data_IF_610131372219
#
_entry.id   IF_610131372219
#
_cell.length_a   1.000
_cell.length_b   1.000
_cell.length_c   1.000
_cell.angle_alpha   90.00
_cell.angle_beta   90.00
_cell.angle_gamma   90.00
#
_symmetry.space_group_name_H-M   'P 1'
#
loop_
_entity.id
_entity.type
_entity.pdbx_description
1 polymer ?
#
# COMPACT_ATOMS: atom_id res chain seq x y z
N UNK A 1 -25.57 -5.01 13.02
CA UNK A 1 -23.92 -4.73 12.99
C UNK A 1 -23.52 -6.39 12.80
N UNK A 2 -22.31 -6.10 12.27
CA UNK A 2 -21.34 -7.19 12.20
C UNK A 2 -19.98 -7.08 12.26
N UNK A 3 -19.31 -8.48 12.99
CA UNK A 3 -17.95 -7.84 12.89
C UNK A 3 -17.00 -8.17 13.76
N UNK A 4 -15.40 -7.60 13.93
CA UNK A 4 -14.84 -7.86 15.05
C UNK A 4 -15.33 -7.06 16.26
N UNK A 5 -15.16 -5.67 16.28
CA UNK A 5 -15.89 -4.63 17.06
C UNK A 5 -16.77 -5.16 17.48
N UNK A 6 -17.93 -5.61 17.19
CA UNK A 6 -19.19 -6.05 18.14
C UNK A 6 -19.31 -7.82 18.15
N UNK A 7 -17.89 -7.86 18.43
CA UNK A 7 -18.08 -9.66 18.95
C UNK A 7 -16.77 -8.91 20.05
N UNK A 8 -15.76 -8.58 19.53
CA UNK A 8 -15.02 -7.76 21.02
C UNK A 8 -15.06 -7.26 22.01
N UNK A 9 -16.25 -6.34 21.44
CA UNK A 9 -16.89 -5.64 22.80
C UNK A 9 -18.60 -4.66 22.77
N UNK A 10 -19.15 -6.27 22.48
CA UNK A 10 -20.88 -6.17 21.98
C UNK A 10 -21.40 -5.53 23.30
N UNK A 11 -20.79 -4.58 24.75
CA UNK A 11 -21.33 -3.82 25.14
C UNK A 11 -21.84 -2.53 25.79
N UNK A 12 -20.56 -1.98 24.03
CA UNK A 12 -20.43 -0.75 23.94
C UNK A 12 -22.13 0.45 23.86
N UNK A 13 -22.29 1.32 24.28
CA UNK A 13 -23.32 2.21 24.31
C UNK A 13 -23.97 2.43 22.63
N UNK A 14 -23.42 2.13 22.21
CA UNK A 14 -23.91 2.85 20.07
C UNK A 14 -24.40 1.06 19.92
N UNK A 15 -24.03 -0.07 20.71
CA UNK A 15 -24.72 -1.63 20.14
C UNK A 15 -25.64 -1.79 21.07
N UNK A 16 -26.69 -1.24 21.73
CA UNK A 16 -27.77 -1.67 22.47
C UNK A 16 -28.55 -2.04 21.97
N UNK A 17 -29.03 -0.98 21.31
CA UNK A 17 -30.40 -0.85 20.61
C UNK A 17 -29.92 -1.37 18.92
N UNK A 18 -29.10 -2.13 18.70
CA UNK A 18 -29.32 -2.78 17.36
C UNK A 18 -28.78 -4.14 17.27
N UNK A 19 -29.24 -5.42 16.20
CA UNK A 19 -28.67 -6.59 16.04
C UNK A 19 -27.72 -6.53 15.46
N UNK A 20 -26.85 -8.00 16.62
CA UNK A 20 -24.98 -8.12 16.15
C UNK A 20 -25.41 -9.44 16.05
N UNK A 21 -24.27 -9.57 14.78
CA UNK A 21 -23.85 -10.81 14.26
C UNK A 21 -22.03 -10.98 14.61
N UNK A 22 -22.38 -11.47 15.12
CA UNK A 22 -20.40 -12.04 15.78
C UNK A 22 -19.32 -12.71 14.39
N UNK A 23 -18.84 -12.91 14.67
CA UNK A 23 -17.28 -12.86 13.53
C UNK A 23 -17.76 -14.71 13.25
N UNK A 24 -18.28 -15.50 13.87
CA UNK A 24 -18.27 -16.85 13.68
C UNK A 24 -20.05 -17.22 13.28
N UNK A 25 -20.52 -16.20 13.37
CA UNK A 25 -22.14 -16.37 12.84
C UNK A 25 -22.72 -15.69 11.82
N UNK A 26 -21.49 -15.60 10.67
CA UNK A 26 -21.59 -14.81 9.70
C UNK A 26 -22.67 -15.69 8.65
N UNK A 27 -22.71 -16.89 8.78
CA UNK A 27 -23.25 -17.77 7.95
C UNK A 27 -24.73 -17.44 8.49
N UNK A 28 -25.30 -17.21 9.78
CA UNK A 28 -26.55 -16.72 10.01
C UNK A 28 -27.28 -15.21 9.90
N UNK A 29 -26.50 -14.55 8.82
CA UNK A 29 -27.12 -13.34 8.55
C UNK A 29 -27.92 -12.83 8.21
N UNK A 30 -28.70 -14.11 7.23
CA UNK A 30 -29.89 -13.90 6.86
C UNK A 30 -31.26 -14.03 7.72
N UNK A 31 -30.62 -15.06 8.88
CA UNK A 31 -31.84 -15.01 9.43
C UNK A 31 -31.64 -13.84 10.83
N UNK A 32 -30.49 -13.21 10.74
CA UNK A 32 -30.61 -11.90 12.08
C UNK A 32 -31.08 -10.86 11.18
N UNK A 33 -30.95 -10.88 9.85
CA UNK A 33 -32.22 -9.65 9.50
C UNK A 33 -33.27 -9.69 8.94
N UNK A 34 -33.32 -11.06 8.93
CA UNK A 34 -34.92 -11.18 8.75
C UNK A 34 -35.50 -10.98 10.42
N UNK A 35 -35.02 -11.37 11.26
CA UNK A 35 -35.52 -11.00 12.65
C UNK A 35 -35.88 -9.65 13.10
N UNK A 36 -34.52 -8.95 12.97
CA UNK A 36 -34.47 -7.20 12.78
C UNK A 36 -35.68 -6.59 11.95
N UNK A 37 -35.85 -6.98 11.02
CA UNK A 37 -36.72 -6.53 10.13
C UNK A 37 -38.06 -6.94 10.13
N UNK A 38 -38.74 -7.53 11.37
CA UNK A 38 -40.25 -7.73 12.08
C UNK A 38 -40.19 -7.33 13.36
N UNK A 39 -39.06 -6.23 13.50
CA UNK A 39 -38.76 -5.56 15.11
C UNK A 39 -37.83 -6.17 15.83
N UNK A 40 -37.45 -7.68 16.00
CA UNK A 40 -36.81 -8.25 17.15
C UNK A 40 -35.31 -7.86 17.12
N UNK A 41 -34.66 -7.88 18.11
CA UNK A 41 -33.47 -7.58 18.15
C UNK A 41 -32.44 -8.88 18.74
N UNK A 42 -31.67 -9.02 17.68
CA UNK A 42 -31.22 -10.42 17.94
C UNK A 42 -29.50 -10.47 17.91
N UNK A 43 -29.13 -10.79 18.96
CA UNK A 43 -27.36 -11.33 19.40
C UNK A 43 -26.96 -12.24 19.23
N UNK A 44 -26.42 -12.82 18.08
CA UNK A 44 -25.67 -13.70 17.59
C UNK A 44 -24.01 -13.91 18.15
N UNK A 45 -23.46 -13.82 19.34
CA UNK A 45 -22.28 -13.93 20.21
C UNK A 45 -21.26 -15.35 20.46
N UNK A 46 -22.36 -15.92 20.47
CA UNK A 46 -21.77 -17.57 20.75
C UNK A 46 -19.81 -18.28 20.09
N UNK A 47 -18.81 -17.70 21.42
CA UNK A 47 -17.65 -18.33 20.70
C UNK A 47 -17.24 -19.72 20.71
N UNK A 48 -18.47 -20.96 21.44
CA UNK A 48 -18.34 -22.02 21.30
C UNK A 48 -19.28 -22.42 20.19
N UNK A 49 -18.53 -22.34 18.89
CA UNK A 49 -18.93 -23.43 17.27
C UNK A 49 -17.68 -22.93 16.59
N UNK A 50 -18.01 -24.15 15.80
CA UNK A 50 -17.07 -23.93 14.61
C UNK A 50 -16.63 -22.51 13.66
N UNK A 51 -16.14 -22.12 13.15
CA UNK A 51 -15.69 -20.87 12.25
C UNK A 51 -16.79 -21.27 11.37
N UNK A 52 -17.30 -20.55 10.84
CA UNK A 52 -17.66 -20.10 9.37
C UNK A 52 -16.97 -20.84 8.47
N UNK A 53 -17.55 -21.83 7.64
CA UNK A 53 -16.93 -22.46 6.22
C UNK A 53 -16.37 -21.69 5.50
N UNK A 54 -15.55 -21.29 4.83
CA UNK A 54 -14.59 -20.66 3.49
C UNK A 54 -15.91 -20.34 2.74
N UNK A 55 -16.34 -21.76 2.29
CA UNK A 55 -17.69 -21.91 1.05
C UNK A 55 -18.86 -21.11 1.09
N UNK A 56 -18.99 -19.99 2.20
CA UNK A 56 -19.63 -19.56 1.82
C UNK A 56 -20.25 -18.46 0.55
N UNK A 57 -21.32 -18.05 0.28
CA UNK A 57 -21.77 -17.16 -0.94
C UNK A 57 -20.80 -16.26 -0.72
N UNK A 58 -20.27 -15.26 -1.98
CA UNK A 58 -19.14 -14.11 -1.11
C UNK A 58 -19.82 -13.43 -2.89
N UNK A 59 -19.57 -11.85 -2.88
CA UNK A 59 -19.45 -11.21 -3.54
C UNK A 59 -18.39 -10.46 -3.79
N UNK A 60 -17.26 -10.59 -4.85
CA UNK A 60 -16.34 -9.59 -5.05
C UNK A 60 -16.40 -8.11 -5.31
N UNK A 61 -15.54 -7.45 -4.58
CA UNK A 61 -15.64 -5.45 -4.89
C UNK A 61 -14.97 -5.93 -6.11
N UNK A 62 -13.89 -6.52 -6.86
CA UNK A 62 -13.20 -6.26 -8.22
C UNK A 62 -13.49 -7.88 -8.38
N UNK A 63 -14.18 -7.94 -9.69
CA UNK A 63 -14.00 -9.17 -10.69
C UNK A 63 -13.22 -10.11 -11.09
N UNK A 64 -11.97 -9.04 -10.72
CA UNK A 64 -10.51 -9.63 -11.42
C UNK A 64 -10.00 -10.38 -10.06
N UNK A 65 -10.00 -10.27 -8.98
CA UNK A 65 -9.21 -10.42 -7.82
C UNK A 65 -10.09 -10.79 -6.99
N UNK A 66 -9.60 -12.18 -6.38
CA UNK A 66 -9.98 -12.84 -5.14
C UNK A 66 -8.98 -12.87 -4.29
N UNK A 67 -9.58 -12.28 -3.05
CA UNK A 67 -9.23 -12.26 -1.59
C UNK A 67 -9.39 -13.45 -0.93
N UNK A 68 -8.50 -14.37 -0.66
CA UNK A 68 -8.82 -15.71 -0.12
C UNK A 68 -7.79 -15.83 1.16
N UNK A 69 -8.96 -16.07 1.74
CA UNK A 69 -8.46 -16.09 3.36
C UNK A 69 -8.23 -17.27 4.09
N UNK A 70 -6.93 -17.43 4.41
CA UNK A 70 -6.45 -18.93 4.48
C UNK A 70 -6.50 -19.23 6.20
N UNK A 71 -6.73 -18.73 6.63
CA UNK A 71 -7.40 -18.82 8.48
C UNK A 71 -7.96 -17.92 9.16
N UNK A 72 -8.63 -18.05 10.28
CA UNK A 72 -8.86 -17.08 10.83
C UNK A 72 -8.31 -17.07 12.66
N UNK A 73 -8.21 -15.68 13.32
CA UNK A 73 -8.10 -16.06 14.67
C UNK A 73 -6.20 -16.09 14.17
N UNK A 74 -5.99 -16.40 15.07
CA UNK A 74 -4.06 -15.71 15.61
C UNK A 74 -3.92 -16.48 17.12
N UNK A 75 -2.28 -16.85 16.71
CA UNK A 75 -1.55 -17.42 17.76
C UNK A 75 -1.04 -16.16 19.14
N UNK A 76 -0.39 -15.32 18.40
CA UNK A 76 -0.18 -13.94 19.13
C UNK A 76 -1.14 -13.50 20.34
N UNK A 77 -0.25 -13.08 21.00
CA UNK A 77 -1.09 -12.57 22.40
C UNK A 77 -0.67 -11.00 22.57
N UNK A 78 -0.65 -9.91 21.22
CA UNK A 78 -0.40 -8.67 21.58
C UNK A 78 -0.76 -7.79 22.55
N UNK A 79 -0.03 -7.39 23.41
CA UNK A 79 -0.82 -6.25 24.33
C UNK A 79 -1.81 -4.97 23.99
N UNK A 80 -1.60 -4.68 22.63
CA UNK A 80 -2.38 -3.84 21.94
C UNK A 80 -3.56 -4.53 20.87
N UNK A 81 -3.53 -5.80 21.16
CA UNK A 81 -4.24 -6.16 20.02
C UNK A 81 -5.57 -6.79 20.39
N UNK A 82 -6.97 -6.61 19.66
CA UNK A 82 -8.23 -7.30 20.15
C UNK A 82 -8.34 -8.33 19.10
N UNK A 83 -7.72 -8.46 18.15
CA UNK A 83 -7.23 -9.89 16.91
C UNK A 83 -8.09 -11.13 18.04
N UNK A 84 -7.16 -11.42 19.03
CA UNK A 84 -7.54 -12.92 20.11
C UNK A 84 -9.20 -12.84 20.40
N UNK A 85 -9.36 -11.49 21.15
CA UNK A 85 -10.32 -11.81 21.74
C UNK A 85 -11.51 -11.66 20.52
N UNK A 86 -11.36 -11.01 19.67
CA UNK A 86 -12.49 -11.15 18.21
C UNK A 86 -12.68 -12.22 17.97
N UNK A 87 -11.91 -13.22 17.47
CA UNK A 87 -10.93 -14.21 16.74
C UNK A 87 -11.13 -15.36 17.18
N UNK A 88 -10.37 -15.50 18.11
CA UNK A 88 -10.02 -16.24 18.88
C UNK A 88 -8.64 -17.21 18.59
N UNK A 89 -8.17 -18.39 18.80
CA UNK A 89 -7.17 -19.18 18.64
C UNK A 89 -7.32 -19.26 16.88
N UNK A 90 -6.04 -19.40 16.25
CA UNK A 90 -5.55 -19.65 14.89
C UNK A 90 -6.54 -21.10 14.45
N UNK A 91 -7.60 -20.97 13.83
CA UNK A 91 -8.05 -22.38 13.09
C UNK A 91 -7.71 -21.64 11.27
N UNK A 92 -6.84 -23.06 10.69
CA UNK A 92 -6.67 -22.74 9.73
C UNK A 92 -7.52 -23.75 8.71
N UNK A 93 -8.03 -22.96 7.65
CA UNK A 93 -9.20 -23.96 6.79
C UNK A 93 -7.85 -24.88 6.06
N UNK A 94 -8.59 -25.78 5.71
CA UNK A 94 -7.65 -27.01 4.72
C UNK A 94 -7.26 -27.07 3.46
N UNK A 95 -6.62 -27.22 3.38
CA UNK A 95 -5.02 -27.18 1.97
C UNK A 95 -6.12 -27.28 0.87
N UNK A 96 -6.73 -28.31 0.98
CA UNK A 96 -7.55 -28.93 -0.08
C UNK A 96 -8.92 -27.69 -0.79
N UNK A 97 -9.62 -27.19 0.64
CA UNK A 97 -10.88 -26.39 0.40
C UNK A 97 -10.03 -25.30 -0.42
N UNK A 98 -8.87 -24.83 0.38
CA UNK A 98 -8.14 -23.24 -0.09
C UNK A 98 -7.57 -23.46 -1.32
N UNK A 99 -7.01 -24.59 -2.06
CA UNK A 99 -6.67 -24.82 -3.41
C UNK A 99 -7.51 -25.11 -4.23
N UNK A 100 -9.02 -25.62 -3.79
CA UNK A 100 -9.98 -25.52 -4.80
C UNK A 100 -10.92 -24.25 -4.81
N UNK A 101 -11.11 -23.62 -3.77
CA UNK A 101 -11.26 -21.88 -3.99
C UNK A 101 -10.48 -21.28 -4.68
N UNK A 102 -9.60 -21.26 -5.28
CA UNK A 102 -8.20 -20.79 -5.55
C UNK A 102 -8.72 -20.96 -7.06
N UNK A 103 -8.10 -22.95 -7.36
CA UNK A 103 -8.59 -22.85 -8.82
C UNK A 103 -9.95 -22.95 -8.91
N UNK A 104 -11.50 -22.65 -8.60
CA UNK A 104 -12.52 -22.25 -8.71
C UNK A 104 -12.61 -20.55 -9.69
N UNK A 105 -11.87 -20.08 -8.72
CA UNK A 105 -12.03 -18.53 -8.76
C UNK A 105 -10.48 -17.94 -9.99
N UNK A 106 -10.02 -18.64 -10.72
CA UNK A 106 -9.41 -18.63 -11.80
C UNK A 106 -9.82 -19.33 -13.32
N UNK A 107 -9.93 -20.65 -12.79
CA UNK A 107 -10.49 -21.28 -14.27
C UNK A 107 -11.96 -21.05 -14.57
N UNK A 108 -13.16 -21.01 -13.35
CA UNK A 108 -14.24 -20.94 -13.32
C UNK A 108 -14.32 -19.58 -13.88
N UNK A 109 -14.37 -18.25 -12.64
CA UNK A 109 -14.52 -16.94 -13.04
C UNK A 109 -13.48 -15.90 -13.41
N UNK A 110 -12.41 -16.12 -14.01
CA UNK A 110 -11.60 -15.64 -14.82
C UNK A 110 -10.64 -14.62 -13.90
N UNK A 111 -10.61 -14.72 -12.45
CA UNK A 111 -9.99 -13.98 -11.37
C UNK A 111 -8.15 -14.02 -12.23
N UNK A 112 -7.41 -13.02 -12.00
CA UNK A 112 -5.84 -12.42 -12.39
C UNK A 112 -5.21 -12.45 -10.90
N UNK A 113 -5.71 -12.03 -10.15
CA UNK A 113 -5.05 -11.83 -9.33
C UNK A 113 -5.61 -12.36 -7.54
N UNK A 114 -4.78 -13.55 -6.80
CA UNK A 114 -4.88 -14.25 -5.39
C UNK A 114 -4.44 -13.52 -4.46
N UNK A 115 -5.23 -12.94 -3.56
CA UNK A 115 -4.69 -12.08 -2.83
C UNK A 115 -4.87 -12.96 -1.27
N UNK A 116 -4.22 -13.76 -0.54
CA UNK A 116 -3.70 -13.87 0.57
C UNK A 116 -4.11 -13.28 1.83
N UNK A 117 -5.23 -13.87 2.50
CA UNK A 117 -5.32 -12.82 3.87
C UNK A 117 -5.05 -13.53 5.09
N UNK A 118 -5.15 -13.14 6.35
CA UNK A 118 -5.40 -13.79 7.62
C UNK A 118 -4.92 -12.83 8.49
N UNK A 119 -5.56 -13.18 9.82
CA UNK A 119 -4.74 -12.30 10.92
C UNK A 119 -3.12 -12.46 10.89
N UNK A 120 -2.71 -13.53 10.23
CA UNK A 120 -1.42 -13.69 10.56
C UNK A 120 -0.95 -14.88 9.30
N UNK A 121 -0.38 -14.31 8.30
CA UNK A 121 -0.70 -15.35 6.79
C UNK A 121 0.56 -16.60 7.42
N UNK A 122 1.45 -16.03 8.34
CA UNK A 122 2.76 -16.96 8.72
C UNK A 122 2.41 -18.05 9.39
N UNK A 123 0.82 -17.56 10.62
CA UNK A 123 1.02 -18.77 11.34
C UNK A 123 0.54 -20.29 10.62
N UNK A 124 -0.45 -20.09 9.09
CA UNK A 124 -0.88 -20.90 8.73
C UNK A 124 -0.65 -22.31 8.64
N UNK A 125 -1.69 -23.30 8.82
CA UNK A 125 -0.73 -24.74 8.85
C UNK A 125 -0.98 -25.41 10.35
N UNK A 126 -0.06 -24.41 11.25
CA UNK A 126 0.13 -25.31 12.60
C UNK A 126 -1.01 -25.58 13.61
N UNK A 127 -2.09 -25.56 13.29
CA UNK A 127 -2.97 -26.30 13.93
C UNK A 127 -3.28 -27.61 13.17
N UNK A 128 -2.84 -27.54 12.16
CA UNK A 128 -3.40 -28.84 11.43
C UNK A 128 -2.13 -29.88 10.62
N UNK A 129 -1.01 -29.58 11.46
CA UNK A 129 0.29 -30.41 10.85
C UNK A 129 0.58 -30.47 9.66
N UNK A 130 0.16 -28.81 9.17
CA UNK A 130 1.55 -28.60 7.80
C UNK A 130 2.08 -26.89 8.17
N UNK A 131 2.78 -26.45 7.31
CA UNK A 131 3.14 -25.14 7.37
C UNK A 131 3.14 -24.05 5.85
N UNK A 132 2.68 -23.36 5.88
CA UNK A 132 2.56 -22.34 4.89
C UNK A 132 3.41 -21.98 3.86
N UNK A 133 4.68 -22.43 3.32
CA UNK A 133 4.99 -23.11 2.26
C UNK A 133 4.50 -24.61 1.76
N UNK A 134 3.96 -24.95 2.45
CA UNK A 134 3.05 -26.35 2.02
C UNK A 134 2.08 -25.95 1.06
N UNK A 135 1.73 -24.90 1.62
CA UNK A 135 0.29 -24.64 0.81
C UNK A 135 0.34 -23.27 -0.01
N UNK A 136 1.32 -22.67 -0.20
CA UNK A 136 2.34 -21.76 -1.07
C UNK A 136 2.32 -22.69 -2.39
N UNK A 137 2.95 -23.79 -2.13
CA UNK A 137 3.57 -24.90 -3.34
C UNK A 137 2.31 -24.90 -4.06
N UNK A 138 1.36 -25.78 -2.80
CA UNK A 138 -0.14 -25.75 -4.09
C UNK A 138 -0.80 -24.71 -4.53
N UNK A 139 -1.11 -23.73 -4.13
CA UNK A 139 -1.67 -22.80 -4.81
C UNK A 139 -0.41 -22.36 -6.08
N UNK A 140 0.03 -22.30 -6.07
CA UNK A 140 0.91 -21.82 -7.37
C UNK A 140 0.68 -23.05 -8.46
N UNK A 141 0.59 -24.05 -8.28
CA UNK A 141 0.86 -25.03 -9.21
C UNK A 141 -1.09 -24.51 -10.44
N UNK A 142 -1.90 -24.19 -9.17
CA UNK A 142 -2.86 -23.57 -9.73
C UNK A 142 -3.78 -22.63 -10.42
N UNK A 143 -2.29 -21.48 -10.07
CA UNK A 143 -2.16 -20.16 -10.77
C UNK A 143 -1.93 -20.02 -11.98
N UNK A 144 -3.01 -19.94 -13.32
CA UNK A 144 -2.86 -19.57 -14.81
C UNK A 144 -1.65 -18.73 -15.02
N UNK A 145 -1.01 -18.95 -16.38
CA UNK A 145 0.17 -18.11 -16.87
C UNK A 145 -0.63 -16.68 -17.25
N UNK A 146 0.05 -15.94 -16.72
CA UNK A 146 -0.21 -14.69 -16.82
C UNK A 146 -1.24 -14.27 -15.49
N UNK A 147 -1.93 -14.96 -14.47
CA UNK A 147 -2.15 -14.22 -13.31
C UNK A 147 -1.06 -14.81 -11.98
N UNK A 148 -1.02 -13.75 -11.20
CA UNK A 148 -0.77 -13.30 -9.86
C UNK A 148 -0.75 -13.72 -8.46
N UNK A 149 -0.68 -14.25 -7.36
CA UNK A 149 -0.67 -14.55 -5.92
C UNK A 149 0.41 -13.08 -5.23
N UNK A 150 -0.69 -12.71 -4.26
CA UNK A 150 0.01 -11.66 -3.40
C UNK A 150 -0.38 -12.38 -2.10
N UNK A 151 1.17 -12.67 -1.57
CA UNK A 151 0.99 -12.59 0.06
C UNK A 151 0.40 -11.19 0.94
N UNK A 152 -0.44 -11.62 1.82
CA UNK A 152 -0.97 -11.09 2.35
C UNK A 152 0.19 -10.73 4.20
N UNK A 153 0.02 -9.68 4.80
CA UNK A 153 0.14 -9.85 6.13
C UNK A 153 0.98 -10.60 7.38
N UNK A 154 1.95 -10.89 7.65
CA UNK A 154 2.44 -11.80 8.05
C UNK A 154 3.62 -11.32 9.37
N UNK A 155 3.50 -11.94 10.35
CA UNK A 155 4.69 -11.81 11.42
C UNK A 155 6.02 -12.25 11.29
N UNK A 156 6.61 -11.70 12.00
CA UNK A 156 8.19 -11.81 11.58
C UNK A 156 8.60 -13.62 12.31
N UNK A 157 8.22 -13.96 13.81
CA UNK A 157 8.85 -15.42 13.80
C UNK A 157 8.33 -16.37 13.08
N UNK A 158 7.38 -16.29 12.45
CA UNK A 158 6.55 -17.30 11.36
C UNK A 158 7.56 -17.36 10.22
N UNK A 159 7.76 -15.93 9.37
CA UNK A 159 8.71 -16.42 7.87
C UNK A 159 9.80 -16.44 8.60
N UNK A 160 10.35 -16.37 9.77
CA UNK A 160 11.77 -16.32 10.43
C UNK A 160 12.00 -18.07 10.02
N UNK A 161 10.90 -18.95 10.07
CA UNK A 161 10.76 -20.25 10.49
C UNK A 161 11.16 -20.97 8.79
N UNK A 162 11.03 -20.25 7.69
CA UNK A 162 10.72 -20.73 6.42
C UNK A 162 11.27 -19.84 5.46
N UNK A 163 12.39 -19.02 6.02
CA UNK A 163 13.20 -17.73 5.14
C UNK A 163 13.45 -18.39 3.98
N UNK A 164 13.99 -19.54 3.49
CA UNK A 164 14.12 -20.09 1.91
C UNK A 164 13.62 -20.45 1.01
N UNK A 165 12.32 -21.20 1.75
CA UNK A 165 10.95 -21.19 0.90
C UNK A 165 10.30 -19.80 0.82
N UNK A 166 10.04 -19.71 1.88
CA UNK A 166 9.11 -18.12 1.23
C UNK A 166 10.42 -17.61 0.07
N UNK A 167 11.21 -17.07 0.80
CA UNK A 167 12.01 -16.74 -0.74
C UNK A 167 11.88 -17.36 -2.01
N UNK A 168 11.86 -18.32 -2.08
CA UNK A 168 11.48 -19.57 -3.18
C UNK A 168 10.43 -19.07 -4.05
N UNK A 169 9.20 -19.00 -3.05
CA UNK A 169 8.44 -18.83 -3.57
C UNK A 169 7.76 -17.20 -3.98
N UNK A 170 8.58 -15.81 -3.25
CA UNK A 170 8.53 -14.76 -4.14
C UNK A 170 9.30 -14.65 -4.94
N UNK A 171 10.08 -15.56 -5.53
CA UNK A 171 11.01 -15.87 -6.87
C UNK A 171 10.14 -16.27 -8.31
N UNK A 172 8.79 -17.23 -7.36
CA UNK A 172 8.27 -17.96 -8.72
C UNK A 172 7.13 -16.47 -9.31
N UNK A 173 7.49 -16.80 -10.77
CA UNK A 173 7.05 -15.81 -11.82
C UNK A 173 5.52 -15.79 -11.60
N UNK A 174 4.63 -16.48 -11.46
CA UNK A 174 2.91 -16.34 -10.97
C UNK A 174 3.15 -15.43 -9.71
N UNK A 175 4.10 -14.92 -8.67
CA UNK A 175 3.80 -14.40 -6.97
C UNK A 175 4.46 -13.05 -7.40
N UNK A 176 3.93 -12.00 -6.30
CA UNK A 176 4.12 -10.97 -6.28
C UNK A 176 5.81 -11.33 -5.72
N UNK A 177 6.99 -10.42 -5.71
CA UNK A 177 8.10 -9.82 -5.22
C UNK A 177 7.53 -8.65 -4.05
N UNK A 178 6.31 -9.47 -2.98
CA UNK A 178 5.96 -8.70 -2.38
C UNK A 178 5.98 -9.66 -0.57
N UNK A 179 6.49 -8.67 0.26
CA UNK A 179 6.30 -8.94 1.65
C UNK A 179 5.92 -7.78 2.71
N UNK A 180 4.52 -8.25 3.03
CA UNK A 180 4.63 -7.22 4.23
C UNK A 180 4.16 -7.94 5.50
N UNK A 181 5.42 -7.54 5.81
CA UNK A 181 5.64 -7.59 7.54
C UNK A 181 5.96 -6.61 8.47
N UNK A 182 4.99 -6.57 9.59
CA UNK A 182 4.51 -5.68 10.41
C UNK A 182 6.11 -5.83 11.78
N UNK A 183 6.99 -4.58 12.01
CA UNK A 183 8.15 -4.41 12.74
C UNK A 183 7.46 -4.61 13.84
N UNK A 184 6.38 -3.02 14.07
CA UNK A 184 5.58 -2.76 15.06
C UNK A 184 6.43 -1.70 16.08
N UNK A 185 7.69 -1.89 16.08
CA UNK A 185 8.72 -0.71 16.98
C UNK A 185 10.22 -1.49 16.52
N UNK A 186 10.78 -0.51 16.62
CA UNK A 186 12.60 -1.30 16.43
C UNK A 186 12.97 -1.28 17.46
N UNK A 187 12.47 -1.01 19.05
CA UNK A 187 13.35 -1.17 20.63
C UNK A 187 12.44 -2.45 20.70
N UNK A 188 13.58 -2.97 21.14
CA UNK A 188 13.51 -4.36 21.83
C UNK A 188 12.63 -4.31 23.27
N UNK A 189 12.68 -3.40 23.86
CA UNK A 189 12.54 -3.04 25.35
C UNK A 189 10.51 -3.03 24.93
N UNK A 190 10.31 -1.71 24.09
CA UNK A 190 8.89 -1.69 23.69
C UNK A 190 8.59 -2.73 22.98
N UNK A 191 8.95 -3.78 22.37
CA UNK A 191 8.99 -5.14 21.41
C UNK A 191 7.99 -5.98 22.64
N UNK A 192 9.13 -5.97 23.72
CA UNK A 192 8.58 -7.01 24.56
C UNK A 192 7.31 -6.44 25.15
N UNK A 193 7.24 -5.32 25.77
CA UNK A 193 5.75 -4.87 26.64
C UNK A 193 4.75 -4.99 25.14
N UNK A 194 5.10 -5.20 24.32
CA UNK A 194 3.69 -5.51 23.34
C UNK A 194 3.63 -6.92 23.19
N UNK A 195 4.37 -7.83 24.05
CA UNK A 195 4.72 -9.04 23.88
C UNK A 195 4.72 -9.27 22.24
N UNK A 196 5.72 -9.26 21.81
CA UNK A 196 6.24 -9.61 20.60
C UNK A 196 7.07 -10.55 20.90
N UNK A 197 7.02 -11.70 19.72
CA UNK A 197 7.99 -12.86 20.13
C UNK A 197 9.51 -13.07 19.10
N UNK A 198 10.13 -11.70 19.13
CA UNK A 198 10.75 -11.35 18.27
C UNK A 198 11.66 -9.80 18.32
N UNK A 199 13.03 -9.90 18.48
CA UNK A 199 13.79 -8.82 18.14
C UNK A 199 14.05 -7.96 17.04
N UNK A 200 14.30 -6.51 17.11
CA UNK A 200 14.96 -5.71 15.87
C UNK A 200 15.68 -6.50 15.15
N UNK A 201 16.48 -7.73 15.61
CA UNK A 201 17.50 -8.21 15.03
C UNK A 201 17.23 -9.33 13.85
N UNK A 202 15.99 -10.19 14.54
CA UNK A 202 15.09 -11.02 13.87
C UNK A 202 14.07 -10.52 12.58
N UNK A 203 13.92 -9.66 13.12
CA UNK A 203 13.08 -8.26 11.85
C UNK A 203 14.57 -8.42 10.49
N UNK A 204 15.34 -7.66 11.01
CA UNK A 204 16.40 -6.87 10.56
C UNK A 204 16.86 -8.35 9.70
N UNK A 205 17.89 -10.02 10.01
CA UNK A 205 17.61 -10.84 9.88
C UNK A 205 17.00 -11.09 8.39
N UNK A 206 15.40 -10.94 8.52
CA UNK A 206 14.18 -11.68 7.48
C UNK A 206 14.38 -10.32 6.44
N UNK A 207 14.27 -8.99 6.37
CA UNK A 207 14.40 -7.53 5.69
C UNK A 207 16.25 -8.18 5.15
N UNK A 208 16.96 -8.41 5.52
CA UNK A 208 18.22 -8.69 4.92
C UNK A 208 18.55 -10.03 3.66
N UNK A 209 18.12 -10.75 4.41
CA UNK A 209 18.08 -12.06 4.02
C UNK A 209 16.86 -11.84 2.41
N UNK A 210 15.27 -11.44 2.63
CA UNK A 210 14.78 -10.99 2.07
C UNK A 210 15.39 -9.92 0.27
N UNK A 211 16.02 -8.70 0.56
CA UNK A 211 16.72 -7.98 -0.08
C UNK A 211 17.80 -8.51 -0.67
N UNK A 212 18.58 -9.54 -0.42
CA UNK A 212 19.90 -10.31 -0.86
C UNK A 212 19.10 -11.50 -2.22
N UNK A 213 17.93 -12.35 -1.58
CA UNK A 213 17.43 -13.23 -2.37
C UNK A 213 16.44 -13.19 -3.38
N UNK A 214 15.48 -12.17 -2.84
CA UNK A 214 14.15 -11.93 -3.72
C UNK A 214 14.31 -10.39 -5.01
N UNK A 215 15.12 -10.74 -5.83
CA UNK A 215 14.97 -9.07 -6.86
C UNK A 215 14.12 -8.04 -7.01
N UNK A 216 14.08 -6.88 -6.74
CA UNK A 216 13.28 -5.75 -6.38
C UNK A 216 12.56 -5.91 -5.28
N UNK A 217 12.69 -6.81 -4.08
CA UNK A 217 11.46 -7.14 -3.28
C UNK A 217 11.11 -5.88 -2.85
N UNK A 218 9.55 -5.86 -2.77
CA UNK A 218 8.95 -4.58 -2.04
C UNK A 218 8.46 -5.07 -1.03
N UNK A 219 9.22 -4.30 0.21
CA UNK A 219 8.80 -4.62 1.66
C UNK A 219 7.96 -3.67 2.40
N UNK A 220 6.99 -3.84 3.02
CA UNK A 220 5.51 -2.92 3.11
C UNK A 220 6.09 -3.78 4.98
N UNK A 221 5.59 -2.66 5.77
CA UNK A 221 5.67 -2.54 7.20
C UNK A 221 4.89 -1.49 8.13
N UNK A 222 4.60 -2.34 9.67
CA UNK A 222 3.96 -1.39 10.38
C UNK A 222 4.31 -0.84 11.18
N UNK A 223 4.25 0.63 11.70
CA UNK A 223 4.88 1.22 12.74
C UNK A 223 3.67 1.72 14.24
N UNK A 224 3.80 0.99 15.24
CA UNK A 224 2.76 1.55 16.09
C UNK A 224 3.94 2.73 16.98
N UNK A 225 4.20 3.75 16.98
CA UNK A 225 4.56 4.76 17.64
C UNK A 225 3.99 5.21 18.93
N UNK A 226 4.48 6.38 20.34
CA UNK A 226 3.92 6.31 21.16
C UNK A 226 3.02 5.48 22.26
N UNK A 227 3.85 3.94 21.92
CA UNK A 227 3.31 3.12 22.44
C UNK A 227 3.51 3.76 23.94
N UNK A 228 3.09 3.52 25.18
CA UNK A 228 2.54 3.90 26.14
C UNK A 228 4.36 3.55 27.40
N UNK A 229 5.46 2.70 26.84
CA UNK A 229 6.33 2.27 27.49
C UNK A 229 7.40 3.28 26.56
N UNK A 230 7.35 3.81 25.67
CA UNK A 230 8.23 4.12 24.51
C UNK A 230 9.24 5.63 24.72
N UNK A 231 10.40 5.39 24.96
CA UNK A 231 11.11 6.53 25.51
C UNK A 231 11.51 7.15 23.85
N UNK A 232 11.96 7.72 24.17
CA UNK A 232 12.61 8.78 22.87
C UNK A 232 14.01 7.92 22.67
N UNK A 233 14.91 7.04 23.12
CA UNK A 233 15.66 6.41 23.00
C UNK A 233 15.11 5.15 21.99
N UNK A 234 14.23 4.89 22.35
CA UNK A 234 13.49 3.51 21.53
C UNK A 234 12.67 4.41 20.46
N UNK A 235 12.03 5.43 20.39
CA UNK A 235 11.53 5.81 18.75
C UNK A 235 12.83 6.03 17.74
N UNK A 236 14.22 6.53 18.70
CA UNK A 236 15.28 6.95 17.36
C UNK A 236 15.26 6.00 17.17
N UNK A 237 15.69 4.76 18.15
CA UNK A 237 15.84 3.08 17.32
C UNK A 237 14.83 2.38 15.90
N UNK A 238 13.54 3.42 16.26
CA UNK A 238 12.32 2.79 15.04
C UNK A 238 12.87 4.24 14.25
N UNK A 239 13.32 5.09 14.53
CA UNK A 239 13.42 5.97 13.18
C UNK A 239 15.21 5.25 12.33
N UNK A 240 16.04 4.95 13.23
CA UNK A 240 17.19 4.30 12.24
C UNK A 240 16.90 3.27 11.31
N UNK A 241 15.72 1.99 11.53
CA UNK A 241 15.27 1.28 11.41
C UNK A 241 14.98 1.33 9.79
N UNK A 242 13.81 2.61 10.08
CA UNK A 242 13.06 3.26 8.75
C UNK A 242 14.47 3.66 7.63
N UNK A 243 15.36 4.86 8.26
CA UNK A 243 16.66 5.21 7.96
C UNK A 243 17.20 4.22 7.02
N UNK A 244 17.68 3.01 7.55
CA UNK A 244 18.79 2.15 7.01
C UNK A 244 17.72 1.07 5.96
N UNK A 245 16.43 0.90 6.02
CA UNK A 245 15.73 -0.23 4.98
C UNK A 245 14.83 0.63 4.15
N UNK A 246 14.22 2.38 4.35
CA UNK A 246 13.98 3.48 3.39
C UNK A 246 12.76 2.03 2.78
N UNK A 247 11.40 1.74 3.58
CA UNK A 247 10.68 0.71 3.18
C UNK A 247 9.60 1.77 2.13
N UNK A 248 9.37 1.00 0.89
CA UNK A 248 8.26 1.43 0.20
C UNK A 248 6.93 1.96 0.43
N UNK A 249 6.48 1.40 1.31
CA UNK A 249 5.43 1.47 2.04
C UNK A 249 5.61 1.41 4.03
N UNK A 250 4.90 2.01 4.10
CA UNK A 250 5.46 2.37 5.78
C UNK A 250 3.87 2.34 6.54
N UNK A 251 3.40 1.48 7.46
CA UNK A 251 2.27 1.94 8.05
C UNK A 251 2.14 2.66 8.98
N UNK A 252 2.51 4.07 9.05
CA UNK A 252 2.34 4.80 10.79
C UNK A 252 1.17 4.82 11.54
N UNK A 253 1.22 4.52 11.99
CA UNK A 253 -0.24 4.61 13.44
C UNK A 253 0.57 4.65 15.00
N UNK A 254 -0.29 5.75 15.28
CA UNK A 254 -0.19 6.41 16.68
C UNK A 254 -1.05 5.47 17.60
N UNK A 255 -0.38 4.88 18.55
CA UNK A 255 -1.37 3.95 19.49
C UNK A 255 -1.89 4.89 19.96
N UNK A 256 -3.83 3.21 19.97
CA UNK A 256 -4.72 4.46 20.72
C UNK A 256 -5.05 2.68 21.60
N UNK A 257 -5.33 3.01 22.71
CA UNK A 257 -5.44 2.24 24.70
C UNK A 257 -7.01 1.48 23.51
N UNK A 258 -6.77 0.19 23.55
CA UNK A 258 -8.05 -0.60 22.95
C UNK A 258 -8.53 -1.29 24.25
N UNK A 259 -10.08 -1.23 24.60
CA UNK A 259 -10.95 -1.53 26.20
C UNK A 259 -10.39 -2.86 26.56
N UNK A 260 -10.39 -3.41 27.36
CA UNK A 260 -10.01 -4.90 27.35
C UNK A 260 -8.70 -5.49 27.36
N UNK A 261 -7.43 -4.48 26.54
CA UNK A 261 -6.29 -5.02 26.04
C UNK A 261 -5.43 -4.48 27.50
N UNK A 262 -4.31 -5.46 27.34
CA UNK A 262 -3.24 -5.29 28.85
C UNK A 262 -2.53 -3.94 28.22
N UNK A 263 -2.50 -3.13 27.40
CA UNK A 263 -1.59 -2.54 27.36
C UNK A 263 -2.93 -1.31 27.74
N UNK A 264 -4.24 -1.12 27.55
CA UNK A 264 -5.09 0.30 27.78
C UNK A 264 -4.89 0.42 29.23
N UNK A 265 -4.49 -0.50 29.50
CA UNK A 265 -4.32 -0.12 31.56
C UNK A 265 -2.93 0.71 31.51
N UNK A 266 -2.04 0.77 30.53
CA UNK A 266 -0.50 1.51 30.89
C UNK A 266 -0.82 2.83 30.24
N UNK A 267 -0.02 3.80 31.15
CA UNK A 267 -0.13 5.60 31.38
C UNK A 267 0.39 5.78 29.59
N UNK A 268 -0.84 6.47 29.02
CA UNK A 268 -0.32 6.80 27.69
C UNK A 268 0.66 7.94 27.65
N UNK A 269 1.22 7.81 26.62
CA UNK A 269 2.22 9.36 26.48
C UNK A 269 1.20 10.21 26.25
N UNK A 270 1.92 11.47 26.47
CA UNK A 270 1.04 12.88 26.20
C UNK A 270 0.82 13.06 24.69
N UNK A 271 -0.32 13.70 24.06
CA UNK A 271 -0.76 13.72 23.07
C UNK A 271 0.02 14.16 22.24
N UNK A 272 0.89 15.63 23.01
CA UNK A 272 1.19 16.74 21.77
C UNK A 272 3.26 15.75 21.51
N UNK A 273 3.43 15.36 22.83
CA UNK A 273 4.43 13.79 22.16
C UNK A 273 4.25 12.87 21.30
N UNK A 274 2.99 12.28 21.65
CA UNK A 274 2.62 11.30 20.41
C UNK A 274 2.62 11.96 18.72
N UNK A 275 2.04 13.04 18.72
CA UNK A 275 1.67 13.71 17.82
C UNK A 275 3.01 14.33 17.21
N UNK A 276 3.82 14.99 18.00
CA UNK A 276 5.32 14.84 17.30
C UNK A 276 6.30 13.35 16.93
N UNK A 277 6.05 12.74 17.66
CA UNK A 277 6.63 11.42 17.08
C UNK A 277 6.19 11.05 15.81
N UNK A 278 4.55 11.07 15.66
CA UNK A 278 4.23 10.80 14.41
C UNK A 278 4.25 11.52 13.41
N UNK A 279 4.80 12.72 13.64
CA UNK A 279 5.08 13.86 12.50
C UNK A 279 6.11 13.80 12.15
N UNK A 280 7.40 13.32 12.90
CA UNK A 280 9.01 13.23 12.64
C UNK A 280 8.59 11.82 11.75
N UNK A 281 8.28 10.68 11.89
CA UNK A 281 8.24 9.37 11.91
C UNK A 281 7.77 9.73 9.68
N UNK A 282 6.78 10.51 9.79
CA UNK A 282 5.34 10.51 8.79
C UNK A 282 6.79 11.82 8.06
N UNK A 283 7.50 12.57 7.85
CA UNK A 283 8.60 13.60 7.34
C UNK A 283 9.61 12.48 6.98
N UNK A 284 10.08 11.99 7.81
CA UNK A 284 11.51 10.71 7.36
C UNK A 284 10.65 9.92 6.25
N UNK A 285 9.73 8.83 6.44
CA UNK A 285 9.34 8.73 5.23
C UNK A 285 8.80 9.35 3.50
N UNK A 286 8.25 10.39 3.55
CA UNK A 286 8.84 11.66 2.88
C UNK A 286 9.67 11.89 2.39
N UNK A 287 10.76 11.85 2.86
CA UNK A 287 11.90 12.47 2.62
C UNK A 287 12.94 11.37 1.51
N UNK A 288 12.19 9.77 1.79
CA UNK A 288 12.55 8.67 0.47
C UNK A 288 11.55 8.70 -0.07
N UNK A 289 11.82 8.01 -1.53
CA UNK A 289 10.97 7.18 -2.73
C UNK A 289 11.64 6.05 -2.90
N UNK A 290 10.51 5.33 -3.29
CA UNK A 290 11.39 4.13 -4.66
C UNK A 290 10.80 5.14 -6.03
N UNK A 291 10.19 5.89 -6.51
CA UNK A 291 10.00 6.12 -7.38
C UNK A 291 10.56 7.36 -7.32
N UNK A 292 12.22 7.23 -8.12
CA UNK A 292 12.87 8.32 -8.24
C UNK A 292 12.73 8.97 -9.72
N UNK A 293 12.87 10.16 -9.94
CA UNK A 293 13.18 10.23 -11.49
C UNK A 293 13.90 9.71 -12.30
N UNK A 294 14.77 8.85 -11.73
CA UNK A 294 15.85 7.65 -12.36
C UNK A 294 15.07 6.70 -12.90
N UNK A 295 13.81 6.55 -13.05
CA UNK A 295 12.79 5.22 -13.71
C UNK A 295 12.46 6.25 -14.62
N UNK A 296 12.18 7.37 -14.75
CA UNK A 296 11.82 7.60 -16.25
C UNK A 296 12.32 7.10 -17.35
N UNK A 297 11.47 6.41 -18.28
CA UNK A 297 12.30 6.17 -19.08
C UNK A 297 11.99 4.58 -19.33
N UNK A 298 12.36 4.04 -17.80
CA UNK A 298 12.09 2.42 -17.81
C UNK A 298 10.82 1.86 -18.18
N UNK A 299 11.14 0.36 -18.80
CA UNK A 299 10.41 -0.51 -19.29
C UNK A 299 9.54 -1.63 -18.64
N UNK A 300 8.62 -1.20 -18.21
CA UNK A 300 7.71 -2.37 -17.47
C UNK A 300 6.69 -3.33 -18.08
N UNK A 301 6.19 -4.10 -17.47
CA UNK A 301 5.23 -5.56 -17.41
C UNK A 301 4.51 -5.15 -16.92
N UNK A 302 3.45 -4.67 -16.62
CA UNK A 302 1.76 -4.30 -15.77
C UNK A 302 0.72 -4.94 -16.17
N UNK A 303 -0.05 -5.70 -14.87
CA UNK A 303 -0.73 -6.52 -15.00
C UNK A 303 -1.99 -5.38 -14.38
N UNK A 304 -2.81 -4.86 -14.90
CA UNK A 304 -3.70 -4.24 -14.75
C UNK A 304 -5.14 -4.96 -14.28
N UNK A 305 -5.62 -4.03 -13.13
CA UNK A 305 -6.84 -5.22 -12.10
C UNK A 305 -7.34 -4.46 -11.96
N UNK A 306 -7.57 -2.96 -11.25
CA UNK A 306 -8.11 -1.49 -10.99
C UNK A 306 -8.00 -0.45 -11.19
N UNK A 307 -9.04 0.42 -11.41
CA UNK A 307 -9.66 1.70 -11.86
C UNK A 307 -8.92 2.45 -10.62
N UNK A 308 -7.94 3.75 -11.11
CA UNK A 308 -8.08 4.43 -10.06
C UNK A 308 -9.04 5.49 -9.58
N UNK A 309 -8.64 6.29 -8.57
CA UNK A 309 -9.73 6.69 -7.86
C UNK A 309 -10.07 8.24 -8.85
N UNK A 310 -9.68 8.56 -9.91
CA UNK A 310 -9.47 9.95 -10.65
C UNK A 310 -10.06 9.15 -11.80
N UNK A 311 -10.24 7.74 -11.51
CA UNK A 311 -11.27 7.51 -13.43
C UNK A 311 -10.62 8.30 -14.51
N UNK A 312 -9.39 8.14 -14.51
CA UNK A 312 -8.48 8.34 -15.39
C UNK A 312 -7.54 7.85 -16.19
N UNK A 313 -7.47 6.97 -14.95
CA UNK A 313 -6.11 5.62 -15.09
C UNK A 313 -6.41 4.10 -14.85
N UNK A 314 -5.70 3.57 -15.48
CA UNK A 314 -6.15 1.82 -14.39
C UNK A 314 -4.60 1.78 -13.62
N UNK A 315 -4.66 1.05 -12.89
CA UNK A 315 -3.47 0.61 -11.58
C UNK A 315 -3.38 -0.48 -12.33
N UNK A 316 -2.50 -0.54 -12.61
CA UNK A 316 -1.13 -2.19 -12.93
C UNK A 316 -0.08 -2.13 -11.72
N UNK A 317 0.30 -3.26 -11.49
CA UNK A 317 1.41 -4.19 -11.04
C UNK A 317 2.49 -4.76 -11.74
N UNK A 318 3.75 -4.41 -11.55
CA UNK A 318 4.80 -5.01 -11.94
C UNK A 318 5.34 -6.66 -11.31
N UNK A 319 5.98 -7.21 -11.72
CA UNK A 319 6.67 -8.27 -10.77
C UNK A 319 7.10 -8.31 -9.45
N UNK A 320 7.59 -6.87 -9.35
CA UNK A 320 7.80 -6.38 -7.32
C UNK A 320 6.46 -5.92 -6.75
N UNK A 321 5.30 -6.02 -7.53
CA UNK A 321 3.93 -5.62 -6.92
C UNK A 321 4.01 -3.50 -6.81
N UNK A 322 4.78 -2.92 -8.12
CA UNK A 322 5.06 -1.57 -7.82
C UNK A 322 3.69 -1.19 -8.45
N UNK A 323 3.02 0.11 -7.94
CA UNK A 323 2.21 0.78 -8.52
C UNK A 323 2.30 1.33 -10.06
N UNK A 324 1.67 1.30 -11.13
CA UNK A 324 2.04 2.00 -12.42
C UNK A 324 1.07 2.17 -12.59
N UNK A 325 0.76 3.51 -12.87
CA UNK A 325 -0.48 4.00 -13.75
C UNK A 325 -0.84 4.19 -15.51
N UNK A 326 -1.60 3.74 -15.61
CA UNK A 326 -1.71 3.43 -17.16
C UNK A 326 -2.56 4.41 -17.42
N UNK A 327 -2.72 5.09 -18.69
CA UNK A 327 -4.08 5.91 -19.04
C UNK A 327 -4.91 4.69 -19.54
N UNK A 328 -6.58 4.76 -18.93
CA UNK A 328 -7.43 3.85 -19.23
C UNK A 328 -7.57 4.15 -20.94
N UNK A 329 -8.09 4.89 -21.16
CA UNK A 329 -7.89 4.46 -23.04
C UNK A 329 -7.12 3.56 -23.62
N UNK A 330 -5.65 3.22 -22.80
CA UNK A 330 -5.08 1.99 -23.32
C UNK A 330 -4.94 0.81 -22.49
N UNK A 331 -5.76 0.83 -21.53
CA UNK A 331 -5.92 -0.39 -20.37
C UNK A 331 -7.29 -1.13 -20.60
N UNK A 332 -6.64 -2.37 -21.17
CA UNK A 332 -7.86 -3.77 -21.02
C UNK A 332 -7.05 -4.21 -19.85
N UNK A 333 -8.18 -4.74 -19.04
CA UNK A 333 -8.56 -5.11 -17.60
C UNK A 333 -8.31 -6.28 -17.59
N UNK A 334 -7.51 -6.83 -16.69
CA UNK A 334 -7.29 -8.51 -16.58
C UNK A 334 -6.06 -8.74 -17.15
N UNK A 335 -5.54 -7.81 -18.69
CA UNK A 335 -4.41 -8.32 -19.25
C UNK A 335 -3.23 -7.33 -18.97
N UNK A 336 -2.25 -8.05 -19.43
CA UNK A 336 -0.62 -7.96 -19.27
C UNK A 336 -0.26 -6.77 -20.19
N UNK A 337 0.25 -5.34 -20.11
CA UNK A 337 0.55 -4.30 -21.05
C UNK A 337 2.49 -4.15 -20.40
N UNK A 338 3.01 -4.08 -21.71
CA UNK A 338 3.87 -3.51 -21.89
C UNK A 338 3.99 -1.78 -21.65
N UNK A 339 4.60 -1.20 -20.91
CA UNK A 339 4.41 0.36 -20.24
C UNK A 339 5.97 0.83 -19.69
N UNK A 340 5.72 2.52 -20.64
CA UNK A 340 7.28 3.21 -20.58
C UNK A 340 6.88 3.56 -19.24
N UNK A 341 7.45 4.16 -18.12
CA UNK A 341 7.57 5.29 -17.28
C UNK A 341 7.58 6.65 -17.92
N UNK A 342 6.70 7.61 -17.74
CA UNK A 342 6.76 8.96 -18.12
C UNK A 342 6.77 10.19 -17.05
N UNK A 343 6.61 9.48 -15.80
CA UNK A 343 6.52 10.10 -14.59
C UNK A 343 6.41 9.32 -13.78
N UNK A 344 6.56 9.90 -12.41
CA UNK A 344 7.07 9.48 -11.10
C UNK A 344 6.01 10.35 -9.99
N UNK A 345 5.47 10.01 -8.94
CA UNK A 345 4.96 10.36 -7.78
C UNK A 345 5.42 9.66 -6.71
N UNK A 346 5.12 10.48 -4.98
CA UNK A 346 5.58 9.87 -4.24
C UNK A 346 4.94 7.98 -4.29
N UNK A 347 4.02 7.99 -4.41
CA UNK A 347 3.62 6.31 -4.17
C UNK A 347 3.41 5.48 -5.70
N UNK A 348 3.76 6.35 -7.04
CA UNK A 348 3.68 5.51 -7.97
C UNK A 348 4.00 5.69 -9.74
N UNK A 349 4.25 5.20 -10.09
CA UNK A 349 4.91 5.42 -11.51
C UNK A 349 3.91 5.87 -12.47
N UNK A 350 3.38 7.01 -13.17
CA UNK A 350 2.64 7.22 -14.46
C UNK A 350 3.71 6.59 -16.00
N UNK A 351 2.29 5.92 -16.41
CA UNK A 351 3.14 5.36 -17.82
C UNK A 351 2.51 5.56 -19.32
N UNK A 352 2.68 5.44 -20.27
CA UNK A 352 2.35 4.64 -21.41
C UNK A 352 2.51 3.85 -22.01
N UNK A 353 1.46 3.29 -22.75
CA UNK A 353 1.84 1.86 -23.28
C UNK A 353 3.22 2.23 -24.64
N UNK A 354 4.23 1.13 -24.24
CA UNK A 354 5.75 1.05 -25.26
C UNK A 354 5.69 0.87 -26.16
N UNK A 355 4.42 0.94 -27.06
CA UNK A 355 4.27 0.91 -28.26
C UNK A 355 3.82 2.62 -29.10
N UNK A 356 3.50 3.28 -28.28
CA UNK A 356 3.32 4.98 -28.58
C UNK A 356 5.09 5.46 -28.50
N UNK A 357 4.99 5.75 -29.39
CA UNK A 357 7.12 6.25 -29.83
C UNK A 357 6.14 7.62 -29.59
N UNK A 358 7.11 8.37 -28.48
CA UNK A 358 6.96 9.98 -28.20
C UNK A 358 7.38 10.68 -29.49
N UNK A 359 6.16 11.33 -30.17
CA UNK A 359 6.30 11.88 -31.26
C UNK A 359 7.28 13.13 -30.30
N UNK A 360 8.26 13.08 -31.04
CA UNK A 360 8.87 14.44 -30.87
C UNK A 360 8.63 15.87 -30.73
N UNK A 361 8.18 16.74 -29.68
CA UNK A 361 7.75 17.16 -29.14
C UNK A 361 7.64 18.31 -30.70
N UNK A 362 6.62 18.75 -30.90
CA UNK A 362 6.66 19.65 -32.21
C UNK A 362 7.27 20.87 -31.31
N UNK A 363 8.07 21.14 -31.88
CA UNK A 363 8.59 22.77 -31.08
C UNK A 363 7.33 23.62 -31.12
N UNK A 364 7.26 23.46 -29.66
CA UNK A 364 6.03 24.09 -29.06
C UNK A 364 5.80 25.40 -29.15
N UNK A 365 4.18 25.64 -30.07
CA UNK A 365 4.44 27.27 -30.37
C UNK A 365 4.87 28.49 -29.53
N UNK A 366 5.12 27.49 -28.03
CA UNK A 366 5.73 28.46 -27.21
C UNK A 366 7.44 28.92 -27.62
N UNK A 367 7.80 28.28 -27.89
CA UNK A 367 8.95 28.78 -29.00
C UNK A 367 9.20 29.70 -30.00
N UNK A 368 8.29 29.12 -30.70
CA UNK A 368 7.91 30.45 -31.53
C UNK A 368 7.36 31.58 -31.72
N UNK A 369 6.83 31.83 -30.55
CA UNK A 369 5.59 32.91 -30.16
C UNK A 369 7.37 34.38 -30.14
N UNK A 370 8.10 34.16 -29.24
CA UNK A 370 9.16 34.87 -28.59
C UNK A 370 10.02 35.34 -29.94
N UNK A 371 10.24 34.32 -30.97
CA UNK A 371 11.08 34.69 -32.21
C UNK A 371 10.41 35.70 -33.12
N UNK A 372 8.74 35.18 -33.27
CA UNK A 372 8.03 35.52 -34.06
C UNK A 372 7.80 36.90 -33.69
N UNK A 373 7.81 37.36 -32.36
CA UNK A 373 7.41 38.89 -31.71
C UNK A 373 8.88 39.47 -32.08
N UNK A 374 9.74 39.09 -32.09
CA UNK A 374 11.46 39.31 -31.83
C UNK A 374 11.45 39.84 -33.63
N UNK A 375 11.11 38.93 -34.44
CA UNK A 375 11.40 39.33 -36.09
C UNK A 375 10.40 40.30 -36.39
N UNK A 376 9.10 40.75 -35.72
CA UNK A 376 8.09 42.10 -36.46
C UNK A 376 8.65 42.82 -35.41
N UNK A 377 9.39 42.69 -34.23
CA UNK A 377 9.97 43.94 -33.68
C UNK A 377 10.82 44.44 -34.85
N UNK A 378 11.79 43.89 -34.85
CA UNK A 378 13.18 44.05 -36.17
C UNK A 378 13.10 44.48 -37.43
N UNK A 379 11.69 44.00 -37.38
CA UNK A 379 11.06 44.09 -39.28
C UNK A 379 10.12 45.73 -38.89
N UNK A 380 9.78 46.17 -37.68
CA UNK A 380 9.03 47.31 -37.28
C UNK A 380 10.45 48.36 -37.12
N UNK A 381 10.78 48.07 -36.43
CA UNK A 381 12.68 48.99 -36.37
C UNK A 381 13.73 49.28 -37.49
N UNK A 382 13.15 48.04 -38.59
CA UNK A 382 13.81 48.39 -40.01
C UNK A 382 13.26 49.19 -41.00
N UNK A 383 11.80 49.35 -40.82
CA UNK A 383 10.77 50.10 -41.53
C UNK A 383 10.69 51.36 -41.11
N UNK A 384 10.45 51.72 -39.62
CA UNK A 384 11.30 53.41 -38.74
C UNK A 384 12.09 53.52 -39.60
N UNK A 385 13.05 53.19 -39.89
CA UNK A 385 14.57 53.83 -39.90
C UNK A 385 14.94 53.65 -41.34
N UNK A 386 13.67 52.68 -42.26
CA UNK A 386 14.71 53.03 -43.49
C UNK A 386 13.28 54.26 -44.11
N UNK A 387 11.81 54.14 -43.48
CA UNK A 387 10.59 54.98 -44.38
C UNK A 387 10.02 56.19 -43.43
N UNK A 388 10.43 55.99 -42.17
CA UNK A 388 9.82 57.33 -41.50
C UNK A 388 11.28 58.12 -40.72
N UNK A 389 12.00 57.54 -40.49
CA UNK A 389 13.00 58.11 -40.19
C UNK A 389 14.52 57.79 -40.18
N UNK A 390 15.22 58.38 -41.02
CA UNK A 390 16.81 57.30 -41.52
C UNK A 390 17.57 58.09 -40.47
N UNK A 391 18.63 56.99 -40.09
CA UNK A 391 19.17 57.18 -39.18
C UNK A 391 18.75 56.75 -37.66
N UNK A 392 17.47 56.41 -37.60
CA UNK A 392 16.90 55.55 -36.05
C UNK A 392 18.03 54.56 -35.02
N UNK A 393 18.50 53.78 -36.44
CA UNK A 393 18.77 52.69 -35.24
C UNK A 393 20.15 53.67 -35.10
N UNK A 394 20.87 54.60 -35.54
CA UNK A 394 22.06 55.28 -35.75
C UNK A 394 22.39 55.96 -34.22
N UNK A 395 21.15 56.05 -34.23
CA UNK A 395 21.03 57.02 -32.87
C UNK A 395 20.64 56.24 -31.49
N UNK A 396 19.94 55.31 -31.53
CA UNK A 396 19.20 54.38 -30.50
C UNK A 396 20.11 53.10 -30.19
N UNK A 397 20.96 52.54 -31.29
CA UNK A 397 21.83 51.21 -30.74
C UNK A 397 22.88 51.50 -29.66
N UNK A 398 23.47 52.57 -28.87
CA UNK A 398 24.07 52.90 -28.14
C UNK A 398 22.87 52.47 -26.62
N UNK A 399 21.72 52.65 -26.63
CA UNK A 399 20.92 52.50 -25.69
C UNK A 399 20.00 51.07 -25.49
N UNK A 400 20.45 50.48 -26.60
CA UNK A 400 19.59 48.65 -25.98
C UNK A 400 20.88 48.21 -25.68
N UNK A 401 22.18 48.38 -25.63
CA UNK A 401 23.09 47.78 -25.54
C UNK A 401 23.64 47.69 -23.79
N UNK A 402 23.20 49.08 -23.06
CA UNK A 402 23.19 48.52 -21.91
C UNK A 402 22.02 47.94 -21.01
N UNK A 403 20.98 47.94 -21.49
CA UNK A 403 20.01 47.03 -20.85
C UNK A 403 20.42 45.56 -19.78
N UNK A 404 21.64 45.35 -20.25
CA UNK A 404 21.48 43.42 -19.71
C UNK A 404 22.10 43.31 -18.12
N UNK A 405 21.79 44.27 -17.40
CA UNK A 405 22.26 44.49 -16.43
C UNK A 405 20.77 44.61 -15.06
N UNK A 406 20.06 43.73 -14.91
CA UNK A 406 18.97 43.32 -13.72
C UNK A 406 18.48 42.51 -13.96
N UNK A 407 18.25 40.91 -13.34
CA UNK A 407 17.52 40.14 -13.15
C UNK A 407 17.53 39.27 -12.20
N UNK A 408 18.28 39.49 -10.89
CA UNK A 408 18.05 39.11 -10.31
C UNK A 408 16.83 38.97 -8.85
N UNK A 409 15.53 39.19 -9.09
CA UNK A 409 14.62 39.26 -7.99
C UNK A 409 12.82 38.92 -8.43
N UNK A 410 13.15 38.05 -8.86
CA UNK A 410 11.46 37.20 -9.26
C UNK A 410 11.42 35.75 -8.90
N UNK A 411 12.45 34.86 -7.89
CA UNK A 411 12.05 34.23 -7.30
C UNK A 411 11.41 34.27 -5.69
N UNK A 412 10.33 34.96 -6.01
CA UNK A 412 9.06 34.75 -4.33
C UNK A 412 7.78 34.42 -5.08
N UNK A 413 7.15 33.25 -4.66
CA UNK A 413 5.24 32.99 -4.52
C UNK A 413 5.15 31.90 -5.62
N UNK A 414 5.28 30.98 -4.73
CA UNK A 414 4.17 29.75 -4.79
C UNK A 414 4.24 28.74 -4.48
N UNK A 415 3.87 28.28 -2.86
CA UNK A 415 3.85 27.15 -2.55
C UNK A 415 2.55 26.89 -1.69
N UNK A 416 1.25 26.36 -2.39
CA UNK A 416 0.23 26.24 -1.30
C UNK A 416 -0.11 24.90 -2.37
N UNK A 417 0.19 23.63 -1.70
CA UNK A 417 -0.74 22.85 -2.43
C UNK A 417 -1.28 21.66 -0.99
N UNK A 418 -2.05 21.38 -1.49
CA UNK A 418 -3.12 20.98 -0.24
C UNK A 418 -3.29 19.38 -0.98
N UNK A 419 -2.59 18.39 -0.18
CA UNK A 419 -2.50 16.85 -0.36
C UNK A 419 -3.07 16.12 1.33
N UNK A 420 -4.63 16.07 1.17
CA UNK A 420 -4.89 15.14 2.19
C UNK A 420 -4.28 13.57 1.90
N UNK A 421 -4.24 12.99 3.03
CA UNK A 421 -3.48 11.44 2.93
C UNK A 421 -4.21 10.91 3.18
N UNK A 422 -5.08 10.38 2.12
CA UNK A 422 -5.47 8.68 1.62
C UNK A 422 -4.86 7.91 2.72
N UNK A 423 -5.47 7.67 3.53
CA UNK A 423 -6.02 6.71 4.63
C UNK A 423 -6.18 5.23 3.56
N UNK A 424 -5.28 4.68 3.01
CA UNK A 424 -6.19 3.02 2.71
C UNK A 424 -6.47 2.13 3.60
N UNK A 425 -7.68 1.28 4.22
CA UNK A 425 -7.74 -0.07 5.20
C UNK A 425 -7.84 -0.92 4.25
#
# INVERSE_FOLDING_TARGET
MAGCVSQAAPSEPWLQNVSIVGVKQIDRIVEVVGETLKGNKVRLLTRNRPDAVLSLPKMRKNELIEVLSISTGCLNNCTYCKTKMARGDLVSYPLADLVEQARAAFHDEGVKELWLTSEDLGAWGRDIGLVLPDLLRELVKVIPDGSMMRLGMTNPPYILDHLEEIAEILNHPKVYAFLHIPVQSASDAVLNDMKREYSRRHFEQIADYMIANVPNIYIATDMILAFPTETLEDFEESMELVRKYKFPSLFINQYYPRSGTPAARLKKIDTVEARKRTAAMSELFRSYTRYTDERIGELHRVLVTEVAADKLHGVGHNKSYEQILVPLEYCKMGEWIEVRVTAVTKFSMISKPASIQEDQQPLSLMHLFPLAVFCLVLITLYSVDRFLYPGFFEEWLPFLADAHHDEQQAEMWEHHDNSDPVFYE
#
